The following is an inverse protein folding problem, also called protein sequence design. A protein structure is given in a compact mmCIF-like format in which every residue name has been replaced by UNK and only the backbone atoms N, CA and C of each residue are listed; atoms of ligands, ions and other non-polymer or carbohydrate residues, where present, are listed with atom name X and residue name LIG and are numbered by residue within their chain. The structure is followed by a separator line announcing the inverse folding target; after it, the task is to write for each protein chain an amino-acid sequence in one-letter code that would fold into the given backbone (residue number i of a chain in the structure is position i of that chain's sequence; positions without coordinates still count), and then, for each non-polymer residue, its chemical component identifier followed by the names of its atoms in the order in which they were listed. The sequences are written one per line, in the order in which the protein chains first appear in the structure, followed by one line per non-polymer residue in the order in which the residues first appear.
data_IF_933213152074
#
_entry.id   IF_933213152074
#
_cell.length_a   1.000
_cell.length_b   1.000
_cell.length_c   1.000
_cell.angle_alpha   90.00
_cell.angle_beta   90.00
_cell.angle_gamma   90.00
#
_symmetry.space_group_name_H-M   'P 1'
#
loop_
_entity.id
_entity.type
_entity.pdbx_description
1 polymer ?
#
# COMPACT_ATOMS: atom_id res chain seq x y z
N UNK A 1 -15.02 2.36 -5.56
CA UNK A 1 -14.56 1.34 -3.96
C UNK A 1 -13.55 0.93 -4.31
N UNK A 2 -12.32 1.25 -4.27
CA UNK A 2 -10.41 0.81 -4.41
C UNK A 2 -10.65 0.37 -3.36
N UNK A 3 -10.12 -1.63 -3.22
CA UNK A 3 -9.26 -2.27 -2.36
C UNK A 3 -8.11 -1.71 -1.70
N UNK A 4 -8.73 -0.83 -0.54
CA UNK A 4 -7.19 -0.65 0.44
C UNK A 4 -6.62 -2.04 0.75
N UNK A 5 -6.78 -2.82 0.38
CA UNK A 5 -6.28 -4.19 0.64
C UNK A 5 -4.40 -4.41 1.42
N UNK A 6 -4.67 -4.66 2.51
CA UNK A 6 -2.90 -4.65 3.35
C UNK A 6 -1.97 -5.43 2.35
N UNK A 7 -1.20 -4.95 1.86
CA UNK A 7 -0.35 -5.81 1.01
C UNK A 7 0.55 -6.73 2.36
N UNK A 8 0.72 -8.13 1.89
CA UNK A 8 0.97 -8.91 3.10
C UNK A 8 2.60 -8.85 3.32
N UNK A 9 2.52 -9.02 5.09
CA UNK A 9 3.91 -8.49 5.79
C UNK A 9 4.80 -10.02 5.22
N UNK A 10 5.58 -9.58 5.53
CA UNK A 10 6.99 -10.05 5.58
C UNK A 10 6.99 -11.14 6.60
N UNK A 11 7.13 -12.07 6.60
CA UNK A 11 7.26 -13.48 7.62
C UNK A 11 8.78 -12.99 8.44
N UNK A 12 8.73 -13.43 9.51
CA UNK A 12 10.46 -12.76 10.59
C UNK A 12 11.39 -13.85 9.82
N UNK A 13 12.70 -13.70 10.14
CA UNK A 13 13.51 -14.69 10.38
C UNK A 13 13.71 -15.77 11.38
N UNK A 14 14.13 -16.81 11.07
CA UNK A 14 14.42 -17.66 12.15
C UNK A 14 15.04 -17.02 13.06
N UNK A 15 16.64 -16.22 13.12
CA UNK A 15 17.09 -15.15 14.44
C UNK A 15 15.66 -14.53 15.20
N UNK A 16 15.11 -13.65 14.16
CA UNK A 16 13.96 -13.05 14.57
C UNK A 16 12.85 -13.73 15.39
N UNK A 17 12.49 -15.15 15.01
CA UNK A 17 11.93 -16.02 15.68
C UNK A 17 11.67 -16.49 17.63
N UNK A 18 13.90 -16.83 16.73
CA UNK A 18 14.83 -17.36 18.18
C UNK A 18 14.63 -16.11 19.34
N UNK A 19 14.88 -14.77 19.09
CA UNK A 19 15.15 -13.94 19.50
C UNK A 19 13.98 -13.35 20.20
N UNK A 20 12.78 -13.37 19.49
CA UNK A 20 11.37 -13.10 20.58
C UNK A 20 10.72 -14.45 21.42
N UNK A 21 11.25 -15.47 21.00
CA UNK A 21 10.84 -16.65 21.87
C UNK A 21 11.84 -16.76 23.85
N UNK A 22 12.94 -16.79 23.14
CA UNK A 22 14.05 -17.51 24.16
C UNK A 22 15.13 -16.18 24.26
N UNK A 23 15.79 -16.23 23.11
CA UNK A 23 16.97 -15.25 23.28
C UNK A 23 16.84 -13.55 24.30
N UNK A 24 15.89 -13.27 24.50
CA UNK A 24 15.52 -11.94 24.86
C UNK A 24 15.28 -12.29 26.48
N UNK A 25 14.80 -13.31 26.59
CA UNK A 25 14.34 -13.87 28.08
C UNK A 25 15.56 -13.69 28.83
N UNK A 26 16.70 -14.98 28.10
CA UNK A 26 18.07 -15.49 28.07
C UNK A 26 19.38 -14.46 28.43
N UNK A 27 19.36 -13.02 27.82
CA UNK A 27 19.79 -12.43 27.74
C UNK A 27 19.36 -11.40 28.78
N UNK A 28 18.11 -10.95 29.02
CA UNK A 28 17.58 -10.36 30.12
C UNK A 28 18.09 -11.55 31.33
N UNK A 29 17.97 -12.03 31.25
CA UNK A 29 18.06 -12.79 32.59
C UNK A 29 19.78 -12.39 33.12
N UNK A 30 20.73 -12.85 32.36
CA UNK A 30 22.12 -12.52 32.59
C UNK A 30 22.39 -10.79 32.69
N UNK A 31 21.47 -10.02 31.80
CA UNK A 31 21.60 -8.79 32.15
C UNK A 31 20.91 -7.61 31.91
N UNK A 32 20.54 -7.47 33.08
CA UNK A 32 18.77 -7.05 33.19
C UNK A 32 19.02 -5.40 33.23
N UNK A 33 19.95 -4.37 32.80
CA UNK A 33 20.27 -3.29 33.29
C UNK A 33 20.35 -3.15 31.41
N UNK A 34 20.83 -4.44 30.69
CA UNK A 34 21.17 -3.48 28.88
C UNK A 34 20.04 -3.19 28.67
N UNK A 35 20.65 -2.15 27.78
CA UNK A 35 19.24 -1.73 26.65
C UNK A 35 18.86 -2.68 25.38
N UNK A 36 18.54 -2.11 24.59
CA UNK A 36 17.15 -2.75 23.99
C UNK A 36 18.71 -3.46 22.52
N UNK A 37 19.07 -2.50 22.38
CA UNK A 37 20.19 -2.26 21.52
C UNK A 37 21.49 -3.19 22.01
N UNK A 38 21.96 -3.03 22.97
CA UNK A 38 22.83 -4.41 23.25
C UNK A 38 22.44 -5.33 23.38
N UNK A 39 21.46 -5.83 23.91
CA UNK A 39 20.40 -7.38 23.75
C UNK A 39 20.99 -7.31 22.60
N UNK A 40 20.46 -6.89 21.08
CA UNK A 40 20.22 -7.42 20.36
C UNK A 40 21.71 -7.98 19.72
N UNK A 41 22.94 -6.96 20.16
CA UNK A 41 24.06 -7.24 19.77
C UNK A 41 24.27 -8.44 20.24
N UNK A 42 24.47 -8.73 21.62
CA UNK A 42 24.71 -9.91 22.24
C UNK A 42 24.00 -11.04 22.11
N UNK A 43 22.59 -11.08 21.72
CA UNK A 43 21.76 -12.09 20.93
C UNK A 43 22.53 -12.47 19.34
N UNK A 44 22.83 -11.57 18.51
CA UNK A 44 23.45 -11.82 17.41
C UNK A 44 24.78 -12.94 17.80
N UNK A 45 25.75 -12.83 18.59
CA UNK A 45 26.46 -13.54 18.87
C UNK A 45 26.12 -14.42 19.15
N UNK A 46 25.29 -14.64 20.29
CA UNK A 46 24.49 -15.85 20.60
C UNK A 46 24.09 -16.94 20.01
N UNK A 47 23.33 -16.44 18.96
CA UNK A 47 23.05 -16.40 17.48
C UNK A 47 24.42 -17.45 16.84
N UNK A 48 24.82 -17.00 16.65
CA UNK A 48 26.48 -17.38 15.82
C UNK A 48 27.00 -18.33 16.59
N UNK A 49 26.92 -18.52 17.92
CA UNK A 49 27.41 -19.60 19.01
C UNK A 49 26.74 -20.91 18.87
N UNK A 50 25.17 -21.12 18.79
CA UNK A 50 24.38 -21.94 19.03
C UNK A 50 24.60 -22.63 18.11
N UNK A 51 24.66 -24.05 18.32
CA UNK A 51 24.50 -25.43 17.25
C UNK A 51 23.60 -25.75 16.31
N UNK A 52 23.86 -26.13 15.00
CA UNK A 52 23.48 -26.20 13.71
C UNK A 52 21.80 -26.99 14.18
N UNK A 53 21.79 -27.59 14.58
CA UNK A 53 20.66 -28.31 15.01
C UNK A 53 19.65 -27.64 16.22
N UNK A 54 20.35 -26.68 16.86
CA UNK A 54 19.08 -25.85 17.17
C UNK A 54 18.33 -24.55 16.04
N UNK A 55 19.56 -24.46 15.48
CA UNK A 55 18.94 -22.99 14.03
C UNK A 55 18.47 -23.74 13.27
N UNK A 56 18.61 -24.97 12.35
CA UNK A 56 17.68 -25.89 11.76
C UNK A 56 16.08 -25.70 11.91
N UNK A 57 15.74 -26.03 13.46
CA UNK A 57 14.25 -26.04 13.97
C UNK A 57 13.71 -24.72 13.37
N UNK A 58 14.44 -23.93 13.52
CA UNK A 58 14.03 -21.88 13.67
C UNK A 58 14.06 -21.96 11.99
N UNK A 59 15.04 -22.33 11.23
CA UNK A 59 15.25 -22.29 9.77
C UNK A 59 14.25 -22.67 9.20
N UNK A 60 13.45 -23.70 9.56
CA UNK A 60 12.47 -25.11 8.77
C UNK A 60 11.45 -23.71 9.19
N UNK A 61 11.06 -23.63 10.30
CA UNK A 61 9.99 -22.84 10.78
C UNK A 61 9.87 -21.15 10.04
N UNK A 62 11.20 -20.50 10.03
CA UNK A 62 10.87 -19.65 8.95
C UNK A 62 11.24 -20.07 7.54
N UNK A 63 11.27 -21.39 7.27
CA UNK A 63 11.21 -21.03 5.62
C UNK A 63 9.94 -21.55 5.36
N UNK A 64 9.23 -22.25 6.32
CA UNK A 64 7.45 -22.01 5.74
C UNK A 64 6.76 -21.42 6.49
N UNK A 65 6.84 -20.49 7.35
CA UNK A 65 5.85 -19.18 7.01
C UNK A 65 6.35 -18.55 5.92
N UNK A 66 7.67 -18.37 5.47
CA UNK A 66 8.21 -17.80 3.77
C UNK A 66 7.47 -18.31 2.91
N UNK A 67 6.53 -19.79 2.78
CA UNK A 67 6.28 -20.50 1.79
C UNK A 67 4.77 -19.82 1.71
N UNK A 68 4.15 -19.68 3.22
CA UNK A 68 3.01 -19.10 3.41
C UNK A 68 2.91 -18.00 2.79
N UNK A 69 3.82 -17.35 3.03
CA UNK A 69 3.62 -15.55 2.43
C UNK A 69 3.51 -15.51 1.14
N UNK A 70 4.53 -16.44 0.16
CA UNK A 70 4.63 -15.88 -1.06
C UNK A 70 3.26 -17.00 -1.64
N UNK A 71 2.72 -17.77 -1.35
CA UNK A 71 1.38 -17.90 -2.07
C UNK A 71 0.51 -17.10 -1.87
N UNK A 72 0.20 -16.31 -0.22
CA UNK A 72 -0.23 -15.25 -0.13
C UNK A 72 -0.03 -13.48 -1.37
N UNK A 73 1.11 -13.60 -1.41
CA UNK A 73 1.36 -12.69 -1.86
C UNK A 73 1.25 -12.59 -3.33
N UNK A 74 1.78 -13.85 -4.05
CA UNK A 74 1.17 -14.52 -4.94
C UNK A 74 -0.67 -13.83 -5.50
N UNK A 75 -1.33 -14.68 -4.96
CA UNK A 75 -3.00 -14.43 -4.84
C UNK A 75 -3.40 -12.76 -4.45
N UNK A 76 -2.27 -11.72 -3.55
CA UNK A 76 -2.22 -10.23 -3.46
C UNK A 76 -1.88 -9.50 -5.06
N UNK A 77 -0.75 -10.11 -5.68
CA UNK A 77 -0.80 -9.83 -6.89
C UNK A 77 -1.70 -9.84 -7.41
N UNK A 78 -2.21 -11.27 -7.99
CA UNK A 78 -3.48 -10.91 -8.91
C UNK A 78 -4.22 -10.57 -8.73
N UNK A 79 -5.18 -10.28 -7.54
CA UNK A 79 -6.05 -9.21 -7.01
C UNK A 79 -5.86 -8.29 -7.53
N UNK A 80 -4.35 -7.70 -7.17
CA UNK A 80 -4.30 -5.82 -7.27
C UNK A 80 -4.37 -6.14 -9.00
N UNK A 81 -3.79 -6.98 -10.18
CA UNK A 81 -3.95 -7.24 -11.59
C UNK A 81 -5.29 -6.72 -12.29
N UNK A 82 -5.86 -8.19 -11.22
CA UNK A 82 -7.25 -7.73 -11.54
C UNK A 82 -7.86 -6.38 -11.18
N UNK A 83 -8.23 -5.60 -10.40
CA UNK A 83 -8.01 -4.60 -9.53
C UNK A 83 -7.71 -3.22 -10.92
N UNK A 84 -6.53 -3.65 -11.03
CA UNK A 84 -5.73 -2.17 -12.18
C UNK A 84 -6.93 -2.44 -13.39
N UNK A 85 -6.76 -3.86 -13.94
CA UNK A 85 -7.93 -3.73 -15.32
C UNK A 85 -9.12 -3.34 -15.01
N UNK A 86 -9.80 -3.74 -14.16
CA UNK A 86 -11.17 -3.02 -14.05
C UNK A 86 -11.46 -1.68 -13.78
N UNK A 87 -10.44 -1.56 -12.66
CA UNK A 87 -10.01 0.52 -12.51
C UNK A 87 -10.07 0.73 -13.99
N UNK A 88 -8.85 0.26 -14.70
CA UNK A 88 -8.79 1.42 -16.10
C UNK A 88 -9.98 0.80 -16.61
N UNK A 89 -11.07 0.08 -17.23
CA UNK A 89 -12.06 0.15 -17.97
C UNK A 89 -13.15 1.07 -17.21
N UNK A 90 -13.23 0.97 -16.23
CA UNK A 90 -14.37 2.40 -15.71
C UNK A 90 -13.94 3.14 -15.37
N UNK A 91 -12.30 3.53 -15.13
CA UNK A 91 -12.45 4.92 -15.61
C UNK A 91 -12.90 5.67 -17.39
N UNK A 92 -12.90 4.80 -17.85
CA UNK A 92 -13.51 5.08 -19.33
C UNK A 92 -14.46 4.39 -19.92
N UNK A 93 -15.75 4.26 -19.53
CA UNK A 93 -16.96 3.90 -20.19
C UNK A 93 -17.28 5.02 -21.26
N UNK A 94 -16.98 4.26 -22.18
CA UNK A 94 -17.66 5.18 -24.01
C UNK A 94 -18.57 6.43 -23.84
N UNK A 95 -17.74 7.29 -23.52
CA UNK A 95 -17.32 8.62 -23.38
C UNK A 95 -17.02 9.63 -24.83
N UNK A 96 -16.96 8.59 -26.04
CA UNK A 96 -17.39 9.13 -27.38
C UNK A 96 -18.36 8.12 -27.65
N UNK A 97 -19.54 8.72 -27.93
CA UNK A 97 -19.33 10.22 -28.92
C UNK A 97 -20.83 10.98 -28.37
N UNK A 98 -20.25 12.07 -27.46
CA UNK A 98 -20.62 13.39 -27.28
C UNK A 98 -20.62 13.79 -28.79
N UNK A 99 -21.57 14.34 -29.62
CA UNK A 99 -21.63 14.90 -30.89
C UNK A 99 -20.87 16.33 -30.72
N UNK A 100 -19.61 16.34 -31.00
CA UNK A 100 -18.69 17.64 -31.10
C UNK A 100 -20.14 18.79 -31.47
N UNK A 101 -20.42 19.18 -30.78
CA UNK A 101 -21.24 20.47 -30.17
C UNK A 101 -20.18 21.81 -30.34
N UNK A 102 -20.26 22.11 -32.00
CA UNK A 102 -19.80 22.94 -32.53
C UNK A 102 -19.78 24.65 -31.95
N UNK A 103 -19.98 24.80 -30.59
CA UNK A 103 -20.35 25.78 -29.90
C UNK A 103 -18.95 26.77 -29.69
N UNK A 104 -17.99 26.21 -29.44
CA UNK A 104 -16.60 27.16 -29.11
C UNK A 104 -15.56 27.12 -30.25
N UNK A 105 -15.50 27.97 -31.11
CA UNK A 105 -14.44 27.72 -31.86
C UNK A 105 -13.50 28.73 -31.21
N UNK A 106 -12.45 27.70 -30.79
CA UNK A 106 -11.02 28.12 -30.89
C UNK A 106 -10.53 28.63 -29.62
N UNK A 107 -10.26 27.84 -28.27
CA UNK A 107 -9.09 27.82 -27.85
C UNK A 107 -8.98 26.67 -26.69
N UNK A 108 -7.55 26.62 -27.05
CA UNK A 108 -6.62 25.36 -26.63
C UNK A 108 -6.83 25.15 -25.04
N UNK A 109 -7.77 25.20 -24.54
CA UNK A 109 -7.45 24.85 -23.28
C UNK A 109 -8.61 23.93 -22.67
N UNK A 110 -8.09 22.91 -22.12
CA UNK A 110 -9.12 21.98 -21.50
C UNK A 110 -9.72 22.61 -20.32
N UNK A 111 -11.04 22.47 -20.16
CA UNK A 111 -11.73 23.14 -18.92
C UNK A 111 -11.37 22.02 -18.10
N UNK A 112 -10.67 22.99 -16.84
CA UNK A 112 -9.94 21.82 -15.52
C UNK A 112 -10.99 22.03 -14.71
N UNK A 113 -12.28 22.73 -14.69
CA UNK A 113 -13.13 22.78 -13.44
C UNK A 113 -14.57 22.99 -13.98
N UNK A 114 -15.45 21.88 -13.02
CA UNK A 114 -16.78 22.57 -13.75
C UNK A 114 -17.81 23.05 -12.49
N UNK A 115 -18.63 23.70 -12.89
CA UNK A 115 -19.54 24.78 -11.97
C UNK A 115 -20.85 23.91 -11.88
N UNK A 116 -21.11 23.84 -10.71
CA UNK A 116 -22.27 22.95 -10.26
C UNK A 116 -24.13 24.12 -10.61
N UNK A 117 -24.68 24.08 -11.43
CA UNK A 117 -25.57 25.43 -11.08
C UNK A 117 -26.66 24.54 -10.91
N UNK A 118 -27.33 25.12 -9.33
CA UNK A 118 -28.50 24.47 -8.91
C UNK A 118 -29.56 24.74 -9.82
N UNK A 119 -30.01 25.31 -10.46
CA UNK A 119 -31.16 25.79 -11.23
C UNK A 119 -31.70 24.64 -12.62
N UNK A 120 -31.14 24.34 -12.80
CA UNK A 120 -30.93 23.78 -13.77
C UNK A 120 -29.83 21.75 -14.34
N UNK A 121 -29.79 21.79 -12.65
CA UNK A 121 -29.26 20.54 -12.14
C UNK A 121 -28.24 19.94 -12.88
N UNK A 122 -27.48 20.69 -13.56
CA UNK A 122 -26.15 20.40 -14.43
C UNK A 122 -24.76 21.21 -14.39
N UNK A 123 -23.69 20.49 -14.36
CA UNK A 123 -22.49 20.46 -14.48
C UNK A 123 -21.45 21.69 -15.71
N UNK A 124 -21.35 22.75 -15.49
CA UNK A 124 -21.52 23.57 -17.19
C UNK A 124 -19.41 23.37 -16.69
N UNK A 125 -18.97 23.59 -17.52
CA UNK A 125 -17.29 23.15 -18.08
C UNK A 125 -17.23 24.68 -17.71
N UNK A 126 -16.21 25.27 -16.95
CA UNK A 126 -15.67 26.36 -16.81
C UNK A 126 -14.19 26.33 -16.64
N UNK A 127 -13.54 27.83 -17.51
CA UNK A 127 -12.33 28.23 -17.71
C UNK A 127 -11.35 28.59 -16.49
N UNK A 128 -10.41 28.38 -15.88
CA UNK A 128 -10.25 28.56 -14.76
C UNK A 128 -9.96 30.34 -14.05
N UNK A 129 -9.87 30.86 -15.00
CA UNK A 129 -10.32 32.55 -15.37
C UNK A 129 -11.80 32.94 -15.30
N UNK A 130 -12.58 31.90 -15.46
CA UNK A 130 -14.17 32.00 -15.23
C UNK A 130 -14.40 31.99 -14.32
N UNK A 131 -13.77 31.15 -13.44
CA UNK A 131 -13.93 30.59 -11.81
C UNK A 131 -13.80 32.08 -11.13
N UNK A 132 -12.40 32.36 -11.28
CA UNK A 132 -12.22 33.31 -10.26
C UNK A 132 -13.09 35.23 -10.55
N UNK A 133 -14.41 34.94 -11.57
CA UNK A 133 -14.67 35.96 -11.87
C UNK A 133 -16.58 35.55 -11.39
N UNK A 134 -16.46 34.22 -11.13
CA UNK A 134 -18.03 33.75 -10.71
C UNK A 134 -18.05 33.84 -9.02
N UNK A 135 -18.72 35.24 -8.67
CA UNK A 135 -18.65 35.60 -7.49
C UNK A 135 -20.52 34.90 -6.99
N UNK A 136 -20.23 34.99 -5.86
CA UNK A 136 -21.54 33.67 -5.83
C UNK A 136 -22.12 34.29 -5.53
N UNK A 137 -23.52 34.63 -6.18
CA UNK A 137 -24.90 35.22 -5.74
C UNK A 137 -25.43 34.32 -4.73
N UNK A 138 -24.92 35.08 -3.25
CA UNK A 138 -26.21 34.63 -2.38
C UNK A 138 -27.41 34.70 -1.93
#
# INVERSE_FOLDING_TARGET
MSYCGARPKKPMTAFMLWLNSTGREHIKSEYPEFKIQEVAVKGGELWRSMPEEDKSVWQESASQAMAEYKKELEHWNALIEHQKKVCLSQTYPDIYEAPLSTRFPNSKQRPTLFVYDCKDDSMAPICRTCFSKARCFH
#
